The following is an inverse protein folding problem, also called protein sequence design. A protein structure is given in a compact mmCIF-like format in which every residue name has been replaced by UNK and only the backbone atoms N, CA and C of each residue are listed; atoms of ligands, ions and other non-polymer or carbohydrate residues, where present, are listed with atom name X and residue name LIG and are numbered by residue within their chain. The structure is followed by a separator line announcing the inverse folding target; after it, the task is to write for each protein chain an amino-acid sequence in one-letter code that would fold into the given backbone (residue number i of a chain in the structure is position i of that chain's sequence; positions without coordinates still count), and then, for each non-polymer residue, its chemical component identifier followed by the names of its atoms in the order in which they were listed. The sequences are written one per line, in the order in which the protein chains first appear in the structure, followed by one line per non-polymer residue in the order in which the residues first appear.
data_IF_831333709937
#
_entry.id   IF_831333709937
#
_cell.length_a   1.000
_cell.length_b   1.000
_cell.length_c   1.000
_cell.angle_alpha   90.00
_cell.angle_beta   90.00
_cell.angle_gamma   90.00
#
_symmetry.space_group_name_H-M   'P 1'
#
loop_
_entity.id
_entity.type
_entity.pdbx_description
1 polymer ?
#
# COMPACT_ATOMS: atom_id res chain seq x y z
N UNK A 1 19.19 47.65 -43.11
CA UNK A 1 17.50 47.64 -43.18
C UNK A 1 16.75 46.64 -41.77
N UNK A 2 16.24 47.12 -41.19
CA UNK A 2 15.45 45.96 -40.73
C UNK A 2 14.79 45.36 -40.88
N UNK A 3 14.53 44.23 -41.34
CA UNK A 3 13.53 43.56 -42.04
C UNK A 3 12.22 43.15 -40.90
N UNK A 4 11.10 44.24 -41.40
CA UNK A 4 10.11 43.85 -40.63
C UNK A 4 9.52 42.70 -41.26
N UNK A 5 9.26 41.68 -40.27
CA UNK A 5 8.54 40.78 -40.29
C UNK A 5 7.32 41.16 -39.97
N UNK A 6 6.18 41.41 -41.45
CA UNK A 6 4.96 41.75 -41.48
C UNK A 6 4.18 41.07 -40.21
N UNK A 7 3.42 41.93 -39.47
CA UNK A 7 2.22 41.55 -38.90
C UNK A 7 1.17 41.42 -39.97
N UNK A 8 0.45 40.06 -39.82
CA UNK A 8 -0.43 40.26 -40.30
C UNK A 8 -1.68 39.59 -39.61
N UNK A 9 -2.39 40.81 -39.05
CA UNK A 9 -3.47 40.99 -38.43
C UNK A 9 -3.18 42.06 -36.88
N UNK A 10 -4.30 42.62 -36.21
CA UNK A 10 -4.48 43.45 -35.41
C UNK A 10 -3.71 43.46 -34.31
N UNK A 11 -3.18 43.95 -34.07
CA UNK A 11 -2.31 43.98 -32.65
C UNK A 11 -2.91 43.59 -31.75
N UNK A 12 -3.55 42.36 -30.97
CA UNK A 12 -4.22 42.33 -29.57
C UNK A 12 -3.43 42.18 -28.51
N UNK A 13 -3.06 43.66 -27.84
CA UNK A 13 -2.36 43.35 -26.31
C UNK A 13 -3.12 42.78 -24.92
N UNK A 14 -2.23 42.08 -24.54
CA UNK A 14 -2.67 40.87 -23.60
C UNK A 14 -3.18 41.75 -22.76
N UNK A 15 -4.27 41.20 -21.98
CA UNK A 15 -5.23 41.51 -20.42
C UNK A 15 -4.81 40.14 -19.58
N UNK A 16 -5.06 40.48 -18.55
CA UNK A 16 -5.19 39.50 -17.29
C UNK A 16 -5.94 38.42 -17.94
N UNK A 17 -6.81 38.37 -18.38
CA UNK A 17 -7.74 37.37 -18.48
C UNK A 17 -7.89 37.07 -19.84
N UNK A 18 -7.11 37.59 -20.97
CA UNK A 18 -7.28 36.36 -22.44
C UNK A 18 -5.54 37.04 -23.08
N UNK A 19 -5.06 36.36 -23.28
CA UNK A 19 -3.94 36.30 -24.76
C UNK A 19 -4.10 35.49 -25.95
N UNK A 20 -4.94 36.81 -26.69
CA UNK A 20 -5.16 36.32 -28.00
C UNK A 20 -4.23 37.02 -28.91
N UNK A 21 -3.48 36.17 -30.35
CA UNK A 21 -3.29 36.93 -31.23
C UNK A 21 -2.04 36.51 -31.73
N UNK A 22 -1.17 37.26 -32.58
CA UNK A 22 -0.17 36.66 -32.68
C UNK A 22 1.18 37.48 -32.16
N UNK A 23 2.21 37.03 -31.60
CA UNK A 23 2.75 37.96 -30.88
C UNK A 23 4.91 37.58 -31.00
N UNK A 24 5.05 38.89 -31.14
CA UNK A 24 6.66 38.64 -31.41
C UNK A 24 7.02 38.02 -30.12
N UNK A 25 8.90 37.76 -30.12
CA UNK A 25 9.37 36.95 -29.32
C UNK A 25 9.72 38.13 -28.63
N UNK A 26 9.83 39.08 -28.80
CA UNK A 26 10.48 40.92 -28.02
C UNK A 26 8.69 40.91 -26.73
N UNK A 27 7.65 41.04 -27.45
CA UNK A 27 6.47 41.08 -26.73
C UNK A 27 6.32 40.36 -25.87
N UNK A 28 6.66 38.93 -26.36
CA UNK A 28 6.08 37.98 -25.62
C UNK A 28 7.20 38.07 -24.20
N UNK A 29 8.55 38.37 -24.32
CA UNK A 29 9.58 38.66 -23.23
C UNK A 29 9.08 40.14 -22.60
N UNK A 30 8.69 41.03 -23.24
CA UNK A 30 8.47 42.05 -22.54
C UNK A 30 6.97 42.06 -21.53
N UNK A 31 6.19 41.59 -21.89
CA UNK A 31 5.02 40.90 -20.85
C UNK A 31 5.17 40.19 -19.62
N UNK A 32 6.42 39.28 -20.39
CA UNK A 32 6.24 38.32 -19.55
C UNK A 32 7.14 39.12 -18.09
N UNK A 33 7.87 39.61 -18.65
CA UNK A 33 8.87 40.85 -17.43
C UNK A 33 8.00 41.51 -16.33
N UNK A 34 6.84 42.11 -17.34
CA UNK A 34 5.63 42.60 -16.07
C UNK A 34 4.42 41.57 -15.60
N UNK A 35 4.62 40.51 -15.78
CA UNK A 35 3.60 39.63 -15.80
C UNK A 35 2.53 39.87 -16.43
N UNK A 36 1.99 40.37 -17.26
CA UNK A 36 1.05 40.39 -18.21
C UNK A 36 0.47 39.35 -19.04
N UNK A 37 1.31 38.17 -19.32
CA UNK A 37 0.85 36.77 -19.47
C UNK A 37 -0.37 36.58 -18.29
N UNK A 38 -1.48 36.27 -18.95
CA UNK A 38 -1.95 35.03 -17.74
C UNK A 38 -1.17 33.87 -17.41
N UNK A 39 -1.00 33.98 -15.86
CA UNK A 39 -0.19 32.68 -15.68
C UNK A 39 -1.81 31.84 -15.79
N UNK A 40 -2.07 31.12 -16.26
CA UNK A 40 -3.01 29.89 -16.13
C UNK A 40 -2.99 29.54 -14.50
N UNK A 41 -3.38 29.98 -13.33
CA UNK A 41 -3.71 29.13 -12.26
C UNK A 41 -3.86 27.68 -12.97
N UNK A 42 -3.05 26.48 -12.35
CA UNK A 42 -3.81 25.23 -12.30
C UNK A 42 -4.43 25.28 -11.51
N UNK A 43 -5.59 24.53 -12.02
CA UNK A 43 -7.08 24.05 -11.47
C UNK A 43 -6.79 23.24 -10.27
N UNK A 44 -7.04 22.90 -9.33
CA UNK A 44 -7.24 21.97 -8.23
C UNK A 44 -7.91 20.57 -8.86
N UNK A 45 -6.90 19.43 -8.85
CA UNK A 45 -7.75 18.00 -9.02
C UNK A 45 -9.18 18.30 -8.93
N UNK A 46 -10.09 17.49 -9.70
CA UNK A 46 -11.42 17.18 -9.31
C UNK A 46 -11.55 15.44 -8.86
N UNK A 47 -10.73 15.03 -9.30
CA UNK A 47 -10.91 13.81 -9.06
C UNK A 47 -9.33 13.01 -8.76
N UNK A 48 -9.25 11.87 -8.81
CA UNK A 48 -7.80 10.99 -8.46
C UNK A 48 -8.05 9.90 -8.85
N UNK A 49 -7.09 8.83 -9.03
CA UNK A 49 -6.65 7.60 -9.19
C UNK A 49 -6.39 7.30 -7.61
N UNK A 50 -6.62 6.24 -6.58
CA UNK A 50 -6.25 5.82 -5.70
C UNK A 50 -5.90 4.04 -5.56
N UNK A 51 -4.59 3.94 -4.84
CA UNK A 51 -4.72 2.87 -4.03
C UNK A 51 -4.09 3.03 -2.73
N UNK A 52 -4.93 2.36 -1.69
CA UNK A 52 -4.66 2.41 -0.55
C UNK A 52 -4.93 1.15 0.20
N UNK A 53 -3.31 0.55 0.68
CA UNK A 53 -3.29 -0.69 1.09
C UNK A 53 -2.90 -0.31 2.74
N UNK A 54 -3.37 -1.34 3.50
CA UNK A 54 -3.50 -1.36 5.34
C UNK A 54 -1.91 -1.76 5.75
N UNK A 55 -1.74 -1.66 6.82
CA UNK A 55 -0.71 -2.58 7.42
C UNK A 55 -0.68 -3.90 7.25
N UNK A 56 -0.06 -4.63 7.64
CA UNK A 56 -0.12 -6.11 7.38
C UNK A 56 0.05 -6.67 8.92
N UNK A 57 -0.01 -8.12 9.00
CA UNK A 57 -0.34 -8.54 10.40
C UNK A 57 0.59 -9.05 10.77
N UNK A 58 1.39 -9.36 11.91
CA UNK A 58 2.42 -9.53 12.73
C UNK A 58 1.96 -11.07 12.53
N UNK A 59 3.30 -12.01 12.75
CA UNK A 59 3.06 -13.43 12.69
C UNK A 59 2.88 -14.08 14.04
N UNK A 60 2.58 -15.05 14.04
CA UNK A 60 2.30 -15.87 15.71
C UNK A 60 3.52 -16.37 15.92
N UNK A 61 3.81 -16.51 17.33
CA UNK A 61 4.88 -17.03 17.90
C UNK A 61 5.02 -18.90 17.72
N UNK A 62 6.22 -19.44 17.62
CA UNK A 62 6.45 -20.91 18.07
C UNK A 62 5.93 -21.90 17.10
N UNK A 63 6.79 -21.69 15.67
CA UNK A 63 6.41 -22.48 14.45
C UNK A 63 4.39 -21.67 14.43
N UNK A 64 4.20 -20.36 14.32
CA UNK A 64 3.00 -20.17 14.26
C UNK A 64 3.05 -19.70 12.72
N UNK A 65 1.78 -19.33 12.22
CA UNK A 65 0.96 -18.92 11.04
C UNK A 65 1.32 -17.11 11.00
N UNK A 66 1.96 -17.19 9.63
CA UNK A 66 2.29 -16.34 8.97
C UNK A 66 1.19 -15.01 8.95
N UNK A 67 1.45 -14.08 8.76
CA UNK A 67 0.53 -12.43 9.57
C UNK A 67 -0.46 -12.50 8.28
N UNK A 68 -1.22 -12.03 7.95
CA UNK A 68 -2.44 -11.84 6.66
C UNK A 68 -1.75 -10.24 5.90
N UNK A 69 -1.66 -10.18 5.17
CA UNK A 69 -1.77 -8.50 4.09
C UNK A 69 -2.61 -7.94 4.89
N UNK A 70 -2.49 -6.88 4.46
CA UNK A 70 -3.10 -5.77 4.53
C UNK A 70 -4.10 -5.41 3.40
N UNK A 71 -5.07 -5.25 3.54
CA UNK A 71 -6.22 -4.66 2.74
C UNK A 71 -6.08 -4.18 1.62
N UNK A 72 -6.53 -4.49 0.30
CA UNK A 72 -5.61 -3.80 -0.81
C UNK A 72 -6.70 -2.82 -1.57
N UNK A 73 -7.28 -1.73 -1.81
CA UNK A 73 -8.14 -0.83 -2.30
C UNK A 73 -7.67 -0.37 -3.40
N UNK A 74 -8.14 -0.19 -4.44
CA UNK A 74 -7.85 0.74 -5.79
C UNK A 74 -8.90 0.91 -6.67
N UNK A 75 -8.92 2.22 -7.00
CA UNK A 75 -10.17 2.70 -7.89
C UNK A 75 -9.70 4.03 -9.01
N UNK A 76 -10.09 4.32 -10.30
CA UNK A 76 -10.21 5.21 -10.75
C UNK A 76 -11.18 6.32 -10.49
N UNK A 77 -10.48 7.54 -11.24
CA UNK A 77 -11.26 8.57 -11.18
C UNK A 77 -12.15 9.09 -9.78
N UNK A 78 -11.93 8.65 -8.43
CA UNK A 78 -12.46 8.80 -7.22
C UNK A 78 -12.51 10.34 -7.01
N UNK A 79 -13.92 11.15 -6.88
CA UNK A 79 -14.12 12.57 -6.85
C UNK A 79 -13.69 12.84 -5.85
N UNK A 80 -12.70 14.09 -5.34
CA UNK A 80 -12.54 14.63 -4.66
C UNK A 80 -12.54 16.41 -4.17
N UNK A 81 -12.88 16.50 -3.26
CA UNK A 81 -13.21 18.48 -3.34
C UNK A 81 -12.77 18.89 -1.75
N UNK A 82 -12.24 20.08 -1.44
CA UNK A 82 -12.01 20.54 0.08
C UNK A 82 -10.93 19.86 0.50
N UNK A 83 -11.13 19.70 1.43
CA UNK A 83 -10.15 18.54 2.81
C UNK A 83 -10.52 17.16 2.99
N UNK A 84 -9.85 16.37 2.91
CA UNK A 84 -9.98 14.73 3.10
C UNK A 84 -8.34 14.05 4.17
N UNK A 85 -8.99 13.20 4.94
CA UNK A 85 -8.39 12.65 5.70
C UNK A 85 -7.34 11.55 4.84
N UNK A 86 -5.87 11.20 5.10
CA UNK A 86 -5.18 10.13 4.44
C UNK A 86 -4.19 9.87 6.19
N UNK A 87 -4.63 8.36 6.14
CA UNK A 87 -3.90 7.57 7.49
C UNK A 87 -3.31 6.34 6.83
N UNK A 88 -2.15 6.13 6.96
CA UNK A 88 -1.27 5.00 6.41
C UNK A 88 -1.07 4.51 8.04
N UNK A 89 -1.63 3.33 7.58
CA UNK A 89 -1.74 2.16 8.93
C UNK A 89 0.16 1.28 8.94
N UNK A 90 0.07 1.34 10.32
CA UNK A 90 1.54 0.73 10.86
C UNK A 90 0.97 -0.86 10.69
N UNK A 91 2.17 -1.87 10.15
CA UNK A 91 2.38 -3.49 10.79
C UNK A 91 1.48 -3.35 11.43
N UNK A 92 1.38 -4.85 12.29
CA UNK A 92 0.94 -5.59 13.54
C UNK A 92 2.79 -6.36 14.01
N UNK A 93 2.37 -5.83 15.37
CA UNK A 93 3.41 -6.21 16.07
C UNK A 93 3.53 -7.80 15.75
N UNK A 94 4.97 -8.75 15.89
CA UNK A 94 5.05 -10.51 15.71
C UNK A 94 4.74 -10.52 17.34
N UNK A 95 4.36 -12.30 17.51
CA UNK A 95 4.08 -12.44 19.03
C UNK A 95 4.94 -12.47 19.79
N UNK A 96 5.15 -12.02 21.19
CA UNK A 96 6.69 -11.38 21.76
C UNK A 96 6.31 -13.47 22.67
N UNK A 97 5.47 -14.10 22.68
CA UNK A 97 5.52 -15.67 23.21
C UNK A 97 5.09 -16.55 22.17
N UNK A 98 5.70 -18.05 22.88
CA UNK A 98 5.64 -19.39 22.56
C UNK A 98 3.98 -19.28 21.56
N UNK A 99 3.40 -19.32 22.35
CA UNK A 99 1.56 -19.50 22.60
C UNK A 99 0.74 -18.07 22.09
N UNK A 100 1.59 -17.15 21.54
CA UNK A 100 0.58 -15.75 21.48
C UNK A 100 0.39 -16.12 19.44
N UNK A 101 -0.61 -15.05 19.56
CA UNK A 101 -0.99 -14.82 18.03
C UNK A 101 -0.08 -13.48 17.99
N UNK A 102 -0.19 -13.17 16.29
CA UNK A 102 0.49 -11.83 16.09
C UNK A 102 -0.50 -11.02 16.34
N UNK A 103 0.06 -9.73 16.44
CA UNK A 103 -1.44 -8.64 16.29
C UNK A 103 -1.81 -8.48 15.02
N UNK A 104 -2.89 -7.65 14.87
CA UNK A 104 -3.52 -7.40 13.29
C UNK A 104 -2.77 -5.87 13.30
N UNK A 105 -2.28 -5.79 12.13
CA UNK A 105 -2.12 -4.50 11.44
C UNK A 105 -3.07 -3.18 11.13
N UNK A 106 -2.80 -2.43 11.18
CA UNK A 106 -3.77 -1.27 10.99
C UNK A 106 -4.14 -0.62 10.10
N UNK A 107 -5.45 0.21 10.01
CA UNK A 107 -6.59 0.43 8.69
C UNK A 107 -5.39 1.72 8.12
N UNK A 108 -5.48 1.36 6.51
CA UNK A 108 -5.26 2.67 6.21
C UNK A 108 -6.75 3.60 5.41
N UNK A 109 -6.33 4.65 4.92
CA UNK A 109 -7.49 5.83 4.99
C UNK A 109 -7.12 6.47 4.01
N UNK A 110 -8.43 6.78 3.35
CA UNK A 110 -8.12 8.06 2.22
C UNK A 110 -9.59 8.26 2.06
N UNK A 111 -9.74 9.67 2.71
CA UNK A 111 -11.33 10.21 2.56
C UNK A 111 -12.18 9.23 3.31
N UNK A 112 -13.33 8.71 2.33
CA UNK A 112 -13.86 7.89 2.98
C UNK A 112 -13.83 6.04 2.69
N UNK A 113 -12.84 6.13 2.48
CA UNK A 113 -12.27 4.59 2.03
C UNK A 113 -11.39 4.48 3.16
N UNK A 114 -11.83 2.67 3.49
CA UNK A 114 -10.66 2.03 4.42
C UNK A 114 -10.45 0.79 4.36
N UNK A 115 -8.77 0.47 3.63
CA UNK A 115 -8.03 -0.46 3.88
C UNK A 115 -7.83 -0.98 5.23
N UNK A 116 -8.57 -2.32 5.84
CA UNK A 116 -8.51 -2.70 6.63
C UNK A 116 -7.11 -3.63 7.04
N UNK A 117 -6.71 -3.36 8.15
CA UNK A 117 -5.59 -4.33 8.58
C UNK A 117 -5.09 -5.47 8.29
N UNK A 118 -3.67 -6.56 8.23
CA UNK A 118 -4.00 -7.51 7.88
C UNK A 118 -4.22 -8.43 9.01
N UNK A 119 -4.82 -9.47 9.31
CA UNK A 119 -4.80 -10.36 10.65
C UNK A 119 -3.38 -11.09 11.08
N UNK A 120 -3.74 -11.12 12.11
CA UNK A 120 -2.20 -11.72 12.93
C UNK A 120 -2.43 -13.27 12.81
N UNK A 121 -0.90 -14.12 12.34
CA UNK A 121 -0.79 -15.17 12.45
C UNK A 121 -1.39 -16.00 13.69
N UNK A 122 -1.54 -17.13 13.60
CA UNK A 122 -1.92 -18.01 14.47
C UNK A 122 -0.95 -18.02 15.60
N UNK A 123 -0.68 -18.56 17.40
CA UNK A 123 0.30 -19.03 17.73
C UNK A 123 0.11 -20.00 18.47
N UNK A 124 1.02 -21.21 19.08
CA UNK A 124 0.81 -22.71 19.77
C UNK A 124 -0.40 -22.00 20.31
N UNK A 125 -1.63 -22.59 20.04
CA UNK A 125 -3.09 -22.76 21.25
C UNK A 125 -3.69 -21.81 21.06
N UNK A 126 -3.42 -20.42 20.53
CA UNK A 126 -3.95 -19.02 19.52
C UNK A 126 -4.23 -19.69 18.31
N UNK A 127 -5.87 -19.12 17.53
CA UNK A 127 -6.05 -18.62 16.62
C UNK A 127 -5.38 -17.91 15.70
N UNK A 128 -5.18 -17.66 14.49
CA UNK A 128 -5.53 -16.54 13.45
C UNK A 128 -6.29 -15.37 13.71
N UNK A 129 -6.51 -14.42 13.45
CA UNK A 129 -7.30 -13.51 13.28
C UNK A 129 -7.60 -13.10 11.85
N UNK A 130 -8.88 -12.29 11.76
CA UNK A 130 -9.78 -11.48 10.61
C UNK A 130 -8.94 -11.08 10.22
N UNK A 131 -9.26 -10.11 8.95
CA UNK A 131 -7.96 -8.75 8.31
C UNK A 131 -8.86 -8.54 6.86
N UNK A 132 -8.33 -7.63 6.55
CA UNK A 132 -7.81 -7.48 4.92
C UNK A 132 -7.76 -8.70 4.84
N UNK A 133 -6.47 -9.57 4.31
CA UNK A 133 -6.25 -10.67 4.17
C UNK A 133 -5.90 -11.15 5.53
N UNK A 134 -6.51 -12.86 5.70
CA UNK A 134 -6.35 -13.55 7.02
C UNK A 134 -5.30 -14.37 7.68
N UNK A 135 -4.59 -14.28 8.63
CA UNK A 135 -3.91 -14.73 9.48
C UNK A 135 -3.31 -16.28 9.08
N UNK A 136 -2.49 -16.82 8.93
CA UNK A 136 -2.01 -18.43 8.39
C UNK A 136 -2.82 -19.43 10.01
N UNK A 137 -3.18 -20.15 10.04
CA UNK A 137 -3.62 -21.40 10.91
C UNK A 137 -1.87 -21.69 11.72
N UNK A 138 -2.69 -22.12 13.06
CA UNK A 138 -1.22 -22.75 13.92
C UNK A 138 -1.16 -24.09 13.84
N UNK A 139 -0.02 -24.60 14.04
CA UNK A 139 0.51 -26.27 14.68
C UNK A 139 -0.50 -26.48 15.34
N UNK A 140 -1.37 -27.69 15.28
CA UNK A 140 -2.60 -28.71 15.43
C UNK A 140 -3.70 -28.69 15.09
N UNK A 141 -3.47 -27.58 13.65
CA UNK A 141 -4.62 -28.10 12.31
C UNK A 141 -5.37 -26.84 12.57
N UNK A 142 -5.31 -25.80 13.19
CA UNK A 142 -6.22 -24.76 12.91
C UNK A 142 -6.71 -24.02 11.81
N UNK A 143 -7.90 -24.10 11.42
CA UNK A 143 -8.00 -23.60 10.30
C UNK A 143 -7.17 -22.03 9.91
N UNK A 144 -6.84 -21.87 8.49
CA UNK A 144 -6.41 -19.75 8.51
C UNK A 144 -7.96 -18.97 8.99
N UNK A 145 -7.32 -18.01 9.21
CA UNK A 145 -8.29 -16.87 9.41
C UNK A 145 -8.94 -16.64 7.99
N UNK A 146 -10.83 -16.02 8.19
CA UNK A 146 -10.81 -15.43 6.68
C UNK A 146 -10.60 -13.93 6.58
N UNK A 147 -10.71 -13.39 5.41
CA UNK A 147 -10.71 -12.28 4.80
C UNK A 147 -11.93 -11.31 4.95
N UNK A 148 -12.24 -9.96 5.15
CA UNK A 148 -12.83 -9.33 5.79
C UNK A 148 -13.57 -9.50 4.10
N UNK A 149 -14.91 -9.63 4.13
CA UNK A 149 -15.44 -10.37 2.94
C UNK A 149 -16.09 -8.78 2.44
N UNK A 150 -16.44 -7.60 2.74
CA UNK A 150 -17.45 -6.67 1.76
C UNK A 150 -16.91 -5.42 2.36
N UNK A 151 -16.26 -4.31 1.51
CA UNK A 151 -15.21 -4.91 0.20
C UNK A 151 -14.40 -6.22 0.52
N UNK A 152 -14.53 -6.72 -0.20
CA UNK A 152 -13.18 -7.59 -0.46
C UNK A 152 -11.88 -6.67 -0.80
N UNK A 153 -10.77 -7.39 -0.11
CA UNK A 153 -9.59 -6.27 0.79
C UNK A 153 -8.70 -7.61 0.34
N UNK A 154 -9.03 -8.73 0.33
CA UNK A 154 -7.87 -10.07 0.44
C UNK A 154 -8.60 -11.24 0.42
N UNK A 155 -7.70 -12.16 0.19
CA UNK A 155 -7.88 -13.77 0.66
C UNK A 155 -7.33 -14.13 2.31
N UNK A 156 -7.84 -15.71 2.31
CA UNK A 156 -7.74 -16.01 3.65
C UNK A 156 -6.38 -16.44 3.69
N UNK A 157 -5.80 -16.55 5.17
CA UNK A 157 -5.06 -17.42 5.32
C UNK A 157 -4.95 -19.15 5.31
N UNK A 158 -3.64 -19.76 5.00
CA UNK A 158 -3.83 -21.62 4.77
C UNK A 158 -3.57 -21.58 6.53
N UNK A 159 -4.40 -23.19 6.09
CA UNK A 159 -4.79 -23.84 7.50
C UNK A 159 -3.11 -24.61 7.87
N UNK A 160 -3.23 -24.59 9.39
CA UNK A 160 -1.99 -25.39 9.83
C UNK A 160 -2.25 -27.10 9.92
N UNK A 161 -0.97 -27.31 9.96
CA UNK A 161 -1.40 -28.91 9.93
C UNK A 161 -0.79 -29.40 11.41
N UNK A 162 -0.93 -30.91 11.68
CA UNK A 162 -0.69 -31.40 13.05
C UNK A 162 0.64 -31.28 13.16
N UNK A 163 1.26 -30.75 14.83
CA UNK A 163 2.66 -30.61 15.23
C UNK A 163 3.06 -29.21 14.60
N UNK A 164 3.71 -29.07 13.86
CA UNK A 164 5.27 -27.82 13.58
C UNK A 164 4.47 -27.33 12.48
N UNK A 165 3.96 -27.48 11.45
CA UNK A 165 3.65 -27.16 10.25
C UNK A 165 2.28 -26.14 10.43
N UNK A 166 2.87 -24.93 10.44
CA UNK A 166 1.97 -23.71 10.20
C UNK A 166 1.49 -23.34 9.02
N UNK A 167 0.16 -22.41 8.66
CA UNK A 167 -0.20 -22.43 7.56
C UNK A 167 0.37 -20.82 7.29
N UNK A 168 0.47 -20.27 5.75
CA UNK A 168 1.15 -19.10 5.29
C UNK A 168 -0.33 -17.93 5.42
N UNK A 169 0.07 -16.81 6.45
CA UNK A 169 -1.01 -15.49 5.67
C UNK A 169 -1.30 -15.42 4.18
N UNK A 170 -2.84 -14.72 3.93
CA UNK A 170 -3.27 -14.99 2.98
C UNK A 170 -2.61 -13.43 2.78
N UNK A 171 -2.61 -13.56 0.66
CA UNK A 171 -2.37 -12.15 0.59
C UNK A 171 -3.42 -11.28 -0.16
N UNK A 172 -3.40 -10.15 -1.04
CA UNK A 172 -4.22 -9.71 -1.51
C UNK A 172 -4.77 -10.15 -2.95
N UNK A 173 -3.63 -11.16 -3.64
CA UNK A 173 -4.16 -12.39 -5.17
C UNK A 173 -4.34 -13.21 -4.52
N UNK A 174 -3.76 -13.75 -3.80
CA UNK A 174 -4.32 -15.33 -3.22
C UNK A 174 -3.95 -15.78 -1.66
N UNK A 175 -4.99 -16.80 -1.47
CA UNK A 175 -5.16 -17.41 -0.25
C UNK A 175 -3.71 -17.80 -0.06
N UNK A 176 -3.51 -18.05 1.43
CA UNK A 176 -1.90 -18.56 1.87
C UNK A 176 -1.95 -19.89 1.79
N UNK A 177 -0.91 -20.70 1.81
CA UNK A 177 -0.01 -22.10 1.26
C UNK A 177 -0.69 -22.76 2.77
N UNK A 178 -1.30 -23.88 3.15
CA UNK A 178 -1.32 -24.74 4.05
C UNK A 178 -0.10 -25.29 4.55
N UNK A 179 0.00 -25.49 5.76
CA UNK A 179 1.29 -26.42 6.35
C UNK A 179 1.24 -27.65 5.47
N UNK A 180 2.47 -28.66 5.42
CA UNK A 180 2.29 -30.14 5.11
C UNK A 180 2.83 -30.40 5.36
N UNK A 181 3.21 -32.12 5.25
CA UNK A 181 4.20 -33.02 6.13
C UNK A 181 4.77 -34.01 4.84
N UNK A 182 5.26 -33.81 3.93
CA UNK A 182 5.65 -34.68 2.91
C UNK A 182 7.32 -34.94 3.30
N UNK A 183 7.63 -35.55 4.06
CA UNK A 183 9.18 -35.79 4.58
C UNK A 183 9.80 -34.93 5.28
N UNK A 184 8.91 -33.86 6.00
CA UNK A 184 9.45 -33.17 7.09
C UNK A 184 7.94 -32.42 7.61
N UNK A 185 8.26 -31.12 8.74
CA UNK A 185 7.16 -30.38 8.86
C UNK A 185 7.42 -29.18 8.24
N UNK A 186 6.21 -28.76 7.32
CA UNK A 186 6.90 -27.73 5.80
C UNK A 186 5.51 -27.05 6.49
N UNK A 187 6.21 -24.91 6.61
CA UNK A 187 5.49 -24.19 6.37
C UNK A 187 5.11 -23.90 5.10
N UNK A 188 3.62 -23.19 5.50
CA UNK A 188 3.05 -22.74 4.18
C UNK A 188 3.35 -21.68 3.62
N UNK A 189 3.49 -21.45 2.30
CA UNK A 189 3.75 -20.07 1.97
C UNK A 189 3.16 -19.08 2.22
N UNK A 190 3.09 -17.75 1.97
CA UNK A 190 2.59 -16.39 2.10
C UNK A 190 1.83 -16.78 0.54
N UNK A 191 0.50 -15.61 0.88
CA UNK A 191 -0.07 -15.46 -0.08
C UNK A 191 0.00 -14.50 -1.41
N UNK A 192 -0.06 -14.56 -2.19
CA UNK A 192 0.81 -13.43 -3.03
C UNK A 192 -0.12 -12.02 -3.20
N UNK A 193 0.35 -11.22 -3.48
CA UNK A 193 -0.42 -9.73 -3.19
C UNK A 193 -0.84 -9.82 -4.98
N UNK A 194 -1.07 -8.68 -4.93
CA UNK A 194 -1.52 -7.78 -6.42
C UNK A 194 -0.63 -6.58 -6.59
N UNK A 195 -0.92 -6.85 -7.82
CA UNK A 195 0.17 -5.78 -8.99
C UNK A 195 -0.64 -4.43 -8.98
N UNK A 196 0.02 -3.40 -8.90
CA UNK A 196 -0.79 -2.07 -9.32
C UNK A 196 0.66 -1.23 -9.79
N UNK A 197 -0.21 -0.52 -11.02
CA UNK A 197 1.16 0.16 -11.85
C UNK A 197 0.64 1.92 -11.42
N UNK A 198 -0.07 2.10 -10.79
CA UNK A 198 -0.17 3.31 -10.18
C UNK A 198 0.48 4.60 -10.29
N UNK A 199 1.82 4.19 -10.39
CA UNK A 199 3.11 4.78 -9.89
C UNK A 199 3.79 5.30 -10.87
N UNK A 200 3.66 4.69 -12.34
CA UNK A 200 3.78 4.66 -13.49
C UNK A 200 4.68 2.76 -13.61
N UNK A 201 4.84 2.49 -12.90
CA UNK A 201 5.70 1.17 -13.08
C UNK A 201 4.92 0.39 -12.12
N UNK A 202 5.01 -1.24 -12.47
CA UNK A 202 4.42 -2.56 -11.46
C UNK A 202 4.68 -2.96 -10.58
N UNK A 203 4.22 -2.76 -9.37
CA UNK A 203 4.61 -2.97 -8.02
C UNK A 203 3.63 -3.35 -7.61
N UNK A 204 3.91 -4.77 -6.98
CA UNK A 204 2.81 -5.82 -6.16
C UNK A 204 3.01 -5.24 -4.96
N UNK A 205 1.75 -5.16 -4.37
CA UNK A 205 1.67 -5.13 -2.61
C UNK A 205 0.75 -5.65 -2.37
N UNK A 206 0.63 -5.91 -1.12
CA UNK A 206 -0.46 -7.09 0.06
C UNK A 206 -0.11 -8.71 0.53
N UNK A 207 1.32 -8.59 -0.17
CA UNK A 207 1.55 -10.34 0.17
C UNK A 207 1.50 -10.99 1.46
N UNK A 208 0.92 -12.24 1.88
CA UNK A 208 0.61 -12.69 2.83
C UNK A 208 2.04 -13.02 3.32
N UNK A 209 2.54 -13.33 5.38
CA UNK A 209 4.08 -14.13 5.59
C UNK A 209 3.50 -15.24 5.61
N UNK A 210 4.81 -15.84 5.58
CA UNK A 210 5.28 -17.32 5.47
C UNK A 210 4.77 -17.81 6.66
N UNK A 211 4.15 -19.37 7.17
CA UNK A 211 3.92 -20.20 8.13
C UNK A 211 5.59 -20.72 8.58
N UNK A 212 5.32 -20.74 9.74
CA UNK A 212 6.73 -21.45 10.42
C UNK A 212 6.61 -22.76 10.24
N UNK A 213 8.05 -23.52 10.76
CA UNK A 213 7.79 -24.94 10.62
C UNK A 213 9.15 -25.75 11.76
N UNK A 214 9.01 -27.10 11.39
CA UNK A 214 9.67 -27.61 12.47
C UNK A 214 11.01 -27.21 12.08
N UNK A 215 12.27 -26.85 11.23
CA UNK A 215 12.79 -26.08 10.54
C UNK A 215 13.98 -27.35 9.84
N UNK A 216 12.90 -27.77 8.73
CA UNK A 216 13.02 -28.69 8.04
C UNK A 216 13.23 -28.12 6.36
N UNK A 217 12.49 -26.72 6.45
CA UNK A 217 11.97 -25.98 5.21
C UNK A 217 12.21 -24.49 5.41
N UNK A 218 12.76 -23.55 4.10
CA UNK A 218 12.17 -22.43 4.88
C UNK A 218 10.90 -22.17 3.67
N UNK A 219 9.65 -21.87 4.03
CA UNK A 219 8.57 -21.48 4.04
C UNK A 219 8.72 -19.55 2.94
N UNK A 220 8.35 -19.40 2.40
CA UNK A 220 8.40 -17.71 1.45
C UNK A 220 7.71 -17.09 1.47
N UNK A 221 7.37 -15.77 2.18
CA UNK A 221 6.52 -14.85 1.99
C UNK A 221 5.94 -14.49 0.25
N UNK A 222 4.81 -14.38 0.26
CA UNK A 222 4.38 -14.16 -0.95
C UNK A 222 4.81 -12.80 -1.47
N UNK A 223 4.87 -12.72 -3.05
CA UNK A 223 5.54 -11.49 -3.42
C UNK A 223 4.01 -10.23 -3.19
N UNK A 224 5.04 -9.17 -3.13
CA UNK A 224 4.28 -7.82 -2.63
C UNK A 224 4.31 -7.97 -1.17
N UNK A 225 6.02 -8.18 -0.87
CA UNK A 225 6.21 -7.49 0.41
C UNK A 225 6.29 -8.46 1.66
N UNK A 226 5.41 -9.76 1.12
CA UNK A 226 5.37 -10.48 2.54
C UNK A 226 6.84 -11.44 3.14
N UNK A 227 6.68 -11.22 4.38
CA UNK A 227 7.89 -11.80 5.23
C UNK A 227 7.88 -13.08 4.62
N UNK A 228 9.37 -13.54 4.99
CA UNK A 228 9.78 -14.84 4.64
C UNK A 228 9.68 -15.53 6.32
N UNK A 229 10.13 -17.28 6.35
CA UNK A 229 10.11 -17.26 7.95
C UNK A 229 10.95 -16.53 8.18
N UNK A 230 10.52 -16.37 9.38
CA UNK A 230 11.24 -15.30 10.61
C UNK A 230 11.37 -14.27 10.28
N UNK A 231 11.24 -13.51 9.08
CA UNK A 231 11.31 -12.10 8.73
C UNK A 231 10.29 -11.00 8.69
N UNK A 232 9.90 -9.97 9.19
CA UNK A 232 9.13 -8.86 8.84
C UNK A 232 8.86 -8.95 7.74
N UNK A 233 7.52 -8.57 7.10
CA UNK A 233 6.73 -7.64 6.18
C UNK A 233 7.60 -6.51 5.52
N UNK A 234 7.73 -6.29 4.19
CA UNK A 234 8.04 -4.97 3.56
C UNK A 234 7.17 -3.81 4.18
N UNK A 235 7.91 -3.18 4.46
CA UNK A 235 7.30 -1.44 4.56
C UNK A 235 7.00 -0.99 3.39
N UNK A 236 5.67 -0.18 4.21
CA UNK A 236 5.16 0.71 2.80
C UNK A 236 4.33 -0.31 1.40
N UNK A 237 3.96 -1.53 1.93
CA UNK A 237 3.59 -2.23 1.15
C UNK A 237 2.52 -3.11 1.40
N UNK A 238 1.96 -2.97 2.92
CA UNK A 238 1.51 -4.05 3.56
C UNK A 238 1.45 -5.52 3.65
N UNK A 239 2.46 -5.77 3.77
CA UNK A 239 3.11 -7.23 3.60
C UNK A 239 3.23 -8.12 5.03
N UNK A 240 2.47 -9.06 5.46
CA UNK A 240 2.29 -9.76 6.23
C UNK A 240 3.80 -10.19 6.86
N UNK A 241 3.71 -10.49 8.08
CA UNK A 241 5.13 -11.37 8.81
C UNK A 241 5.43 -12.69 8.96
N UNK A 242 6.52 -13.29 8.68
CA UNK A 242 6.95 -14.57 8.36
C UNK A 242 6.94 -15.32 10.14
N UNK A 243 6.43 -16.20 9.72
CA UNK A 243 5.92 -17.27 11.10
C UNK A 243 7.73 -17.43 11.56
N UNK A 244 7.91 -18.30 12.91
CA UNK A 244 9.03 -19.09 13.42
C UNK A 244 9.39 -19.82 13.29
N UNK A 245 10.58 -20.55 13.28
CA UNK A 245 11.10 -22.17 13.13
C UNK A 245 10.52 -22.27 14.98
N UNK A 246 10.57 -23.27 15.07
CA UNK A 246 9.83 -24.42 15.78
C UNK A 246 11.38 -23.74 17.18
N UNK A 247 12.37 -24.08 16.66
CA UNK A 247 13.48 -24.25 17.41
C UNK A 247 14.24 -22.52 17.80
N UNK A 248 13.83 -21.65 17.06
CA UNK A 248 13.83 -20.10 17.48
C UNK A 248 12.25 -19.55 17.46
N UNK A 249 11.76 -19.45 18.57
CA UNK A 249 10.23 -19.15 18.94
C UNK A 249 10.50 -17.72 18.74
N UNK A 250 11.40 -16.69 19.18
CA UNK A 250 11.40 -15.54 18.73
C UNK A 250 11.75 -14.73 17.58
N UNK A 251 12.54 -15.74 16.67
CA UNK A 251 12.41 -15.38 15.19
C UNK A 251 11.18 -15.36 14.40
N UNK A 252 10.65 -14.23 14.68
CA UNK A 252 9.14 -13.71 14.24
C UNK A 252 8.87 -12.78 13.97
N UNK A 253 8.60 -12.70 12.36
CA UNK A 253 7.88 -10.95 11.69
C UNK A 253 7.22 -10.26 12.29
N UNK A 254 7.21 -8.55 11.94
CA UNK A 254 6.23 -7.66 12.37
C UNK A 254 5.75 -7.83 10.96
N UNK A 255 4.76 -7.33 10.68
CA UNK A 255 3.64 -7.03 9.77
C UNK A 255 4.78 -5.45 8.93
N UNK A 256 4.37 -5.36 7.93
CA UNK A 256 5.07 -4.32 7.16
C UNK A 256 3.74 -2.85 7.26
N UNK A 257 4.41 -1.70 6.93
CA UNK A 257 2.89 -0.58 7.46
C UNK A 257 2.83 -0.65 5.84
N UNK A 258 1.63 -0.20 5.66
CA UNK A 258 0.93 0.25 5.19
C UNK A 258 1.25 1.44 3.33
N UNK A 259 0.34 1.66 2.94
CA UNK A 259 0.51 2.72 2.04
C UNK A 259 -0.52 3.57 1.08
N UNK A 260 -0.58 4.75 1.13
CA UNK A 260 -1.41 5.37 0.28
C UNK A 260 -1.20 6.22 -0.66
N UNK A 261 -1.47 5.92 -2.02
CA UNK A 261 -1.19 6.65 -3.32
C UNK A 261 -2.31 7.27 -3.79
N UNK A 262 -2.05 8.45 -4.08
CA UNK A 262 -3.07 9.44 -5.34
C UNK A 262 -1.91 9.62 -6.33
N UNK A 263 -2.72 9.56 -7.57
CA UNK A 263 -2.61 9.73 -8.72
C UNK A 263 -3.23 10.94 -9.80
N UNK A 264 -3.31 11.65 -10.05
CA UNK A 264 -3.88 12.73 -10.60
C UNK A 264 -2.94 13.40 -11.62
N UNK A 265 -3.58 14.46 -13.00
CA UNK A 265 -3.03 14.98 -14.22
C UNK A 265 -2.43 15.95 -13.40
N UNK A 266 -0.70 16.08 -13.89
CA UNK A 266 0.53 17.18 -13.96
C UNK A 266 -0.28 18.58 -14.08
N UNK A 267 -1.24 18.67 -15.33
CA UNK A 267 -2.29 19.61 -15.44
C UNK A 267 -2.70 20.80 -14.32
N UNK A 268 -3.05 19.67 -13.31
CA UNK A 268 -4.03 20.12 -12.08
C UNK A 268 -2.82 20.99 -11.03
N UNK A 269 -3.61 21.07 -10.41
CA UNK A 269 -2.37 21.88 -9.11
C UNK A 269 -2.16 21.09 -8.19
N UNK A 270 -1.41 21.80 -7.17
CA UNK A 270 -0.30 20.04 -6.19
C UNK A 270 -1.73 20.63 -5.10
N UNK A 271 -1.51 19.41 -4.01
CA UNK A 271 -2.38 19.70 -3.21
C UNK A 271 -1.72 20.86 -2.07
N UNK A 272 -2.40 21.51 -1.47
CA UNK A 272 -2.36 23.06 -1.06
C UNK A 272 -1.89 22.72 0.16
N UNK A 273 -2.36 22.04 0.80
CA UNK A 273 -1.76 21.18 2.32
C UNK A 273 -1.91 20.06 2.31
N UNK A 274 -0.55 19.73 3.06
CA UNK A 274 -0.66 18.43 3.62
C UNK A 274 -0.10 18.84 5.40
N UNK A 275 -0.84 17.37 5.95
CA UNK A 275 -0.79 17.59 7.28
C UNK A 275 0.60 17.56 8.12
N UNK A 276 1.10 18.03 8.90
CA UNK A 276 2.79 17.64 9.20
C UNK A 276 2.81 16.58 9.84
N UNK A 277 1.75 15.75 9.91
CA UNK A 277 1.91 14.59 10.57
C UNK A 277 1.90 12.76 9.38
N UNK A 278 1.93 13.81 8.61
CA UNK A 278 2.16 12.68 7.07
C UNK A 278 3.27 13.06 6.23
N UNK A 279 4.32 11.52 6.18
CA UNK A 279 5.37 11.33 5.21
C UNK A 279 5.36 11.19 4.02
N UNK A 280 5.56 11.89 2.97
CA UNK A 280 5.07 11.58 1.84
C UNK A 280 6.24 11.78 0.41
N UNK A 281 5.56 11.49 -0.71
CA UNK A 281 7.00 11.92 -1.92
C UNK A 281 5.94 12.12 -3.09
N UNK A 282 5.95 13.44 -3.44
CA UNK A 282 5.81 13.71 -4.98
C UNK A 282 6.58 13.22 -6.03
N UNK A 283 6.02 12.49 -7.26
CA UNK A 283 7.00 12.50 -8.10
C UNK A 283 5.66 12.61 -9.68
N UNK A 284 6.37 13.75 -10.47
CA UNK A 284 5.67 14.15 -11.26
C UNK A 284 6.46 13.38 -12.69
N UNK A 285 5.58 12.87 -13.63
CA UNK A 285 5.95 11.87 -14.81
C UNK A 285 4.49 11.61 -15.43
N UNK A 286 5.55 11.14 -16.84
CA UNK A 286 4.28 10.90 -17.34
C UNK A 286 2.92 11.62 -17.69
N UNK A 287 2.75 12.49 -18.02
CA UNK A 287 1.60 13.35 -17.16
C UNK A 287 1.18 13.24 -16.35
N UNK A 288 1.26 13.02 -14.71
CA UNK A 288 0.67 12.79 -14.09
C UNK A 288 1.50 12.91 -12.78
N UNK A 289 0.60 13.30 -11.70
CA UNK A 289 1.33 13.56 -10.60
C UNK A 289 0.79 12.31 -9.49
N UNK A 290 1.72 12.16 -8.79
CA UNK A 290 1.75 11.06 -7.87
C UNK A 290 2.51 11.27 -6.33
N UNK A 291 1.00 11.37 -5.50
CA UNK A 291 1.71 11.54 -4.29
C UNK A 291 1.35 10.03 -3.49
N UNK A 292 2.87 9.23 -3.01
CA UNK A 292 3.12 8.07 -2.20
C UNK A 292 2.93 8.92 -0.20
N UNK A 293 1.89 8.32 0.24
CA UNK A 293 2.10 8.42 1.96
C UNK A 293 2.28 7.00 2.23
N UNK A 294 3.26 7.22 2.93
CA UNK A 294 4.25 6.31 3.70
C UNK A 294 4.19 6.16 5.14
N UNK A 295 3.80 7.08 5.83
CA UNK A 295 3.47 7.21 7.24
C UNK A 295 2.96 8.05 7.86
N UNK A 296 2.16 8.14 9.08
CA UNK A 296 1.19 8.78 9.53
C UNK A 296 -0.15 9.37 9.42
N UNK A 297 -0.63 10.19 9.81
CA UNK A 297 -2.38 10.56 9.89
C UNK A 297 -2.18 12.51 9.50
N UNK A 298 -3.28 12.97 9.04
CA UNK A 298 -3.53 13.98 8.37
C UNK A 298 -4.45 14.31 7.62
N UNK A 299 -5.01 16.03 7.83
CA UNK A 299 -5.46 16.03 6.69
C UNK A 299 -4.95 17.05 5.56
N UNK A 300 -5.28 16.35 4.00
CA UNK A 300 -4.97 16.88 2.98
C UNK A 300 -5.74 18.10 2.30
N UNK A 301 -5.51 19.19 1.51
CA UNK A 301 -6.58 20.06 1.25
C UNK A 301 -5.98 19.97 -0.38
N UNK A 302 -7.70 20.14 -1.05
CA UNK A 302 -6.66 20.87 -2.75
C UNK A 302 -6.91 22.15 -2.88
#
# INVERSE_FOLDING_TARGET
MPVNGGNIGPRNLPSLSVASGVWSISDAQIYHGVSLFPVFALVAPTSVDYLVVAGGGGAGGRAGGGGGAGGFLTSTGFAISGSFTVTVGAGGAASETNAGAGAVGSNSVFSTITSTGGGGGGGEGTNPTVGGSGGGGTPGGSAGASATASPAQGNAGGNGLSAFAAGGGGGAGAVGGNGSYPGGYLGGNGGAGTASSITGTSVTYAGGGAGGDGGFSTATGGAGGGGNEGTAGTVNTGGGGGGAFYHDPLGVGDGGSGVVILKYADTSADLTTIGGGLTYTLTTSGGFKVYKFTAGTGTVTI
#
